data_IF_933963494907
#
_entry.id   IF_933963494907
#
_cell.length_a   1.000
_cell.length_b   1.000
_cell.length_c   1.000
_cell.angle_alpha   90.00
_cell.angle_beta   90.00
_cell.angle_gamma   90.00
#
_symmetry.space_group_name_H-M   'P 1'
#
loop_
_entity.id
_entity.type
_entity.pdbx_description
1 polymer ?
#
# COMPACT_ATOMS: atom_id res chain seq x y z
N UNK A 1 14.91 -6.77 -10.02
CA UNK A 1 13.48 -6.12 -9.51
C UNK A 1 14.17 -6.16 -7.93
N UNK A 2 14.36 -4.91 -7.37
CA UNK A 2 14.38 -4.75 -6.12
C UNK A 2 13.43 -5.46 -5.40
N UNK A 3 13.86 -6.22 -4.39
CA UNK A 3 13.14 -7.24 -3.06
C UNK A 3 13.60 -6.28 -1.83
N UNK A 4 12.69 -5.74 -1.07
CA UNK A 4 13.27 -5.47 -0.09
C UNK A 4 12.27 -6.35 0.95
N UNK A 5 13.05 -6.88 2.12
CA UNK A 5 12.91 -7.69 3.45
C UNK A 5 13.05 -6.72 4.79
N UNK A 6 12.07 -6.22 5.65
CA UNK A 6 12.34 -5.61 6.66
C UNK A 6 11.69 -6.77 7.95
N UNK A 7 12.58 -6.76 8.69
CA UNK A 7 12.27 -7.49 10.09
C UNK A 7 12.09 -6.45 11.32
N UNK A 8 11.41 -6.40 11.79
CA UNK A 8 10.89 -5.63 12.66
C UNK A 8 10.39 -6.31 14.02
N UNK A 9 11.77 -6.00 15.04
CA UNK A 9 11.84 -7.03 16.45
C UNK A 9 10.84 -5.95 17.24
N UNK A 10 10.32 -6.51 18.48
CA UNK A 10 9.66 -5.79 19.58
C UNK A 10 10.54 -6.86 20.68
N UNK A 11 10.70 -5.91 22.08
CA UNK A 11 10.87 -6.69 23.42
C UNK A 11 10.53 -6.15 24.64
N UNK A 12 9.68 -6.38 25.07
CA UNK A 12 9.09 -5.89 26.41
C UNK A 12 8.02 -4.86 26.34
N UNK A 13 6.93 -4.93 25.65
CA UNK A 13 5.86 -4.15 24.94
C UNK A 13 5.22 -4.11 26.51
N UNK A 14 4.52 -3.23 26.89
CA UNK A 14 3.78 -2.84 28.27
C UNK A 14 2.73 -3.80 27.93
N UNK A 15 2.16 -3.46 26.61
CA UNK A 15 0.79 -4.32 26.15
C UNK A 15 0.59 -4.46 24.68
N UNK A 16 -0.33 -5.65 24.29
CA UNK A 16 -0.48 -5.82 22.75
C UNK A 16 -0.61 -4.47 21.85
N UNK A 17 -0.01 -4.25 21.09
CA UNK A 17 0.81 -3.12 20.03
C UNK A 17 0.57 -3.40 18.85
N UNK A 18 -0.46 -2.48 18.09
CA UNK A 18 -0.68 -2.84 16.57
C UNK A 18 -0.07 -1.53 15.81
N UNK A 19 0.72 -2.18 14.93
CA UNK A 19 1.43 -1.36 13.99
C UNK A 19 0.76 -1.70 12.53
N UNK A 20 0.28 -0.14 12.26
CA UNK A 20 -0.27 -0.16 10.89
C UNK A 20 0.43 0.40 9.94
N UNK A 21 1.06 -0.36 8.86
CA UNK A 21 1.62 0.34 8.00
C UNK A 21 1.24 0.65 6.50
N UNK A 22 1.56 1.61 5.95
CA UNK A 22 0.89 2.52 4.40
C UNK A 22 2.11 3.01 3.86
N UNK A 23 1.78 2.99 2.56
CA UNK A 23 2.60 3.85 1.72
C UNK A 23 1.25 5.40 1.81
N UNK A 24 2.73 6.15 1.49
CA UNK A 24 2.58 7.89 1.66
C UNK A 24 1.76 7.54 0.38
N UNK A 25 0.62 8.82 0.47
CA UNK A 25 -0.44 8.94 -0.90
C UNK A 25 0.58 10.33 -1.62
N UNK A 26 0.40 10.38 -2.95
CA UNK A 26 1.42 11.31 -3.93
C UNK A 26 0.59 12.63 -3.31
N UNK A 27 1.13 13.64 -2.94
CA UNK A 27 0.49 14.84 -2.36
C UNK A 27 -0.58 15.52 -3.37
N UNK A 28 -1.41 15.65 -2.99
CA UNK A 28 -3.17 15.91 -4.24
C UNK A 28 -4.28 16.67 -3.37
N UNK A 29 -4.61 17.85 -4.22
CA UNK A 29 -5.91 18.39 -3.75
C UNK A 29 -6.84 17.67 -3.87
N UNK A 30 -7.00 15.80 -4.21
CA UNK A 30 -8.04 15.13 -4.35
C UNK A 30 -8.04 14.11 -3.37
N UNK A 31 -7.15 14.38 -2.20
CA UNK A 31 -6.57 13.41 -0.90
C UNK A 31 -8.18 13.32 -0.72
N UNK A 32 -8.48 12.38 -0.23
CA UNK A 32 -9.59 11.60 0.97
C UNK A 32 -11.11 12.84 -0.24
N UNK A 33 -10.52 12.96 -0.94
CA UNK A 33 -11.84 13.32 -1.86
C UNK A 33 -12.52 12.23 -2.94
N UNK A 34 -11.34 12.02 -3.67
CA UNK A 34 -11.50 10.78 -4.74
C UNK A 34 -10.22 9.85 -5.17
N UNK A 35 -9.30 10.33 -4.02
CA UNK A 35 -7.97 9.60 -4.24
C UNK A 35 -7.84 9.18 -2.58
N UNK A 36 -7.43 7.76 -2.11
CA UNK A 36 -7.61 7.12 -0.81
C UNK A 36 -6.72 6.05 -0.36
N UNK A 37 -5.42 6.78 0.68
CA UNK A 37 -4.61 6.05 0.87
C UNK A 37 -5.33 4.57 1.55
N UNK A 38 -4.62 3.59 0.83
CA UNK A 38 -4.92 2.18 1.77
C UNK A 38 -4.17 1.26 2.71
N UNK A 39 -4.41 1.21 3.57
CA UNK A 39 -3.93 0.43 4.50
C UNK A 39 -2.82 -1.08 4.38
N UNK A 40 -1.92 -1.42 4.11
CA UNK A 40 -0.82 -1.91 3.49
C UNK A 40 -0.78 -3.62 4.17
N UNK A 41 -0.18 -3.07 5.39
CA UNK A 41 0.11 -4.08 6.51
C UNK A 41 -0.10 -3.67 7.63
N UNK A 42 -1.09 -4.79 8.64
CA UNK A 42 -1.27 -4.19 10.29
C UNK A 42 -0.79 -5.59 11.01
N UNK A 43 -0.13 -5.29 12.13
CA UNK A 43 0.59 -6.55 12.81
C UNK A 43 0.39 -6.24 14.16
N UNK A 44 0.24 -7.38 15.05
CA UNK A 44 0.13 -7.30 16.21
C UNK A 44 1.17 -7.64 16.95
N UNK A 45 2.01 -6.64 17.77
CA UNK A 45 2.81 -7.21 18.68
C UNK A 45 2.71 -8.12 19.55
N UNK A 46 2.57 -9.27 20.85
CA UNK A 46 2.29 -9.09 21.92
C UNK A 46 3.06 -8.95 23.15
N UNK A 47 2.15 -8.34 24.13
CA UNK A 47 3.27 -7.97 24.96
C UNK A 47 3.89 -8.88 25.62
N UNK A 48 5.24 -7.95 26.46
CA UNK A 48 6.21 -9.12 27.39
C UNK A 48 6.43 -9.95 27.34
N UNK A 49 7.00 -10.00 25.79
CA UNK A 49 7.86 -11.08 25.10
C UNK A 49 8.10 -10.53 24.13
N UNK A 50 9.20 -11.56 23.38
CA UNK A 50 10.17 -11.52 22.15
C UNK A 50 8.81 -11.49 20.81
N UNK A 51 9.23 -10.54 19.88
CA UNK A 51 8.06 -10.82 18.92
C UNK A 51 8.83 -10.24 17.43
N UNK A 52 8.73 -10.91 16.71
CA UNK A 52 9.50 -10.40 15.45
C UNK A 52 8.10 -10.59 14.10
N UNK A 53 8.53 -9.53 13.46
CA UNK A 53 7.26 -9.58 12.21
C UNK A 53 8.54 -9.49 10.89
N UNK A 54 7.76 -10.38 9.67
CA UNK A 54 8.97 -9.75 8.45
C UNK A 54 8.15 -9.58 7.63
N UNK A 55 8.37 -8.26 6.90
CA UNK A 55 7.73 -7.65 5.47
C UNK A 55 8.64 -7.99 4.21
N UNK A 56 7.65 -8.50 3.63
CA UNK A 56 8.34 -8.40 2.34
C UNK A 56 7.43 -7.47 0.86
N UNK A 57 8.68 -6.47 0.40
CA UNK A 57 8.16 -5.54 -0.24
C UNK A 57 8.87 -5.95 -1.75
N UNK A 58 8.23 -5.64 -2.61
CA UNK A 58 8.61 -6.23 -4.00
C UNK A 58 8.42 -5.06 -4.99
N UNK A 59 8.65 -4.33 -5.64
CA UNK A 59 8.31 -3.26 -6.89
C UNK A 59 7.66 -3.90 -7.75
N UNK A 60 6.88 -4.87 -7.65
CA UNK A 60 6.35 -5.12 -9.04
C UNK A 60 4.94 -4.35 -9.32
N UNK A 61 4.52 -3.63 -9.27
CA UNK A 61 3.69 -2.47 -9.69
C UNK A 61 2.46 -3.36 -10.21
N UNK A 62 1.14 -2.61 -10.07
CA UNK A 62 -0.14 -3.22 -10.61
C UNK A 62 -0.98 -2.20 -10.39
N UNK A 63 -1.77 -1.83 -11.35
CA UNK A 63 -3.56 -1.08 -11.46
C UNK A 63 -4.62 -2.24 -11.43
N UNK A 64 -4.98 -2.62 -10.52
CA UNK A 64 -6.29 -2.93 -9.91
C UNK A 64 -8.01 -2.33 -10.04
N UNK A 65 -9.06 -3.19 -10.57
CA UNK A 65 -10.37 -2.67 -10.86
C UNK A 65 -10.72 -2.76 -9.21
N UNK A 66 -10.98 -2.09 -8.67
CA UNK A 66 -11.38 -1.84 -7.20
C UNK A 66 -12.46 -2.01 -6.42
N UNK A 67 -12.70 -3.09 -5.53
CA UNK A 67 -13.75 -3.07 -5.27
C UNK A 67 -13.67 -2.89 -3.71
N UNK A 68 -15.13 -2.13 -2.79
CA UNK A 68 -14.93 -1.83 -1.27
C UNK A 68 -16.29 -2.76 -0.84
N UNK A 69 -16.23 -3.40 0.31
CA UNK A 69 -17.02 -4.24 0.97
C UNK A 69 -17.34 -3.15 1.87
N UNK A 70 -18.42 -3.59 2.27
CA UNK A 70 -19.47 -2.56 3.59
C UNK A 70 -18.33 -2.32 4.87
N UNK A 71 -17.39 -2.56 5.15
CA UNK A 71 -16.17 -3.02 5.79
C UNK A 71 -15.18 -0.95 5.09
N UNK A 72 -15.39 -0.82 4.21
CA UNK A 72 -14.35 -0.24 3.37
C UNK A 72 -12.67 -1.19 3.18
N UNK A 73 -12.89 -2.04 2.84
CA UNK A 73 -11.71 -2.90 2.65
C UNK A 73 -11.84 -2.97 1.01
N UNK A 74 -10.49 -2.69 0.77
CA UNK A 74 -10.11 -2.81 -0.93
C UNK A 74 -9.60 -3.96 -0.97
N UNK A 75 -10.89 -4.66 -2.29
CA UNK A 75 -10.54 -5.43 -2.81
C UNK A 75 -10.21 -5.29 -4.11
N UNK A 76 -9.73 -6.35 -5.39
CA UNK A 76 -10.12 -6.05 -6.72
C UNK A 76 -10.00 -7.49 -7.56
N UNK A 77 -10.93 -7.29 -8.10
CA UNK A 77 -11.73 -8.07 -9.15
C UNK A 77 -11.09 -8.46 -10.37
N UNK A 78 -10.47 -7.90 -11.20
CA UNK A 78 -8.72 -7.49 -11.86
C UNK A 78 -7.97 -6.70 -11.39
N UNK A 79 -6.76 -6.96 -11.89
CA UNK A 79 -5.54 -6.34 -11.75
C UNK A 79 -4.75 -6.39 -13.43
N UNK A 80 -3.36 -5.84 -13.06
CA UNK A 80 -2.64 -5.99 -14.57
C UNK A 80 -1.24 -5.45 -14.01
N UNK A 81 -0.42 -6.35 -13.50
CA UNK A 81 0.81 -5.72 -13.79
C UNK A 81 1.49 -4.43 -14.42
N UNK A 82 1.91 -3.37 -14.04
CA UNK A 82 2.72 -2.29 -15.01
C UNK A 82 3.94 -2.08 -15.09
N UNK A 83 4.52 -1.75 -15.53
CA UNK A 83 6.06 -0.84 -16.06
C UNK A 83 5.59 0.71 -15.77
N UNK A 84 7.02 1.13 -15.53
CA UNK A 84 6.88 2.76 -15.15
C UNK A 84 6.98 3.32 -17.43
N UNK A 85 6.57 4.15 -17.36
CA UNK A 85 5.83 4.64 -18.85
C UNK A 85 5.29 3.42 -19.88
N UNK A 86 4.51 2.51 -18.75
CA UNK A 86 3.33 2.07 -19.97
C UNK A 86 1.78 2.47 -19.12
N UNK A 87 0.93 2.10 -19.72
CA UNK A 87 -0.50 2.50 -19.64
C UNK A 87 -1.77 1.42 -20.03
N UNK A 88 -1.79 1.06 -19.15
CA UNK A 88 -3.02 -0.17 -18.84
C UNK A 88 -4.15 0.70 -19.03
N UNK A 89 -5.41 -0.13 -19.57
CA UNK A 89 -6.64 -0.04 -19.85
C UNK A 89 -7.58 -1.12 -19.30
N UNK A 90 -8.73 -0.39 -18.67
CA UNK A 90 -9.40 -1.56 -18.39
C UNK A 90 -11.03 -1.24 -19.18
N UNK A 91 -11.36 -2.19 -19.74
CA UNK A 91 -12.44 -1.98 -20.79
C UNK A 91 -13.70 -3.24 -20.62
N UNK A 92 -14.56 -2.88 -20.97
CA UNK A 92 -15.79 -3.63 -20.56
C UNK A 92 -17.27 -3.22 -19.66
N UNK A 93 -18.01 -3.74 -19.84
CA UNK A 93 -19.28 -3.58 -19.26
C UNK A 93 -19.66 -4.20 -17.30
N UNK A 94 -20.96 -3.69 -16.94
CA UNK A 94 -21.10 -3.80 -15.61
C UNK A 94 -20.25 -5.41 -14.97
N UNK A 95 -19.61 -5.69 -13.82
CA UNK A 95 -19.24 -6.82 -13.58
C UNK A 95 -18.14 -7.59 -14.53
N UNK A 96 -18.04 -7.71 -15.49
CA UNK A 96 -17.41 -7.91 -16.47
C UNK A 96 -16.12 -7.13 -17.43
N UNK A 97 -15.76 -6.01 -16.43
CA UNK A 97 -14.30 -5.46 -16.36
C UNK A 97 -13.45 -6.12 -16.19
N UNK A 98 -12.64 -6.02 -17.02
CA UNK A 98 -10.82 -6.41 -17.54
C UNK A 98 -10.28 -6.03 -17.55
N UNK A 99 -9.13 -5.74 -17.51
CA UNK A 99 -7.82 -5.00 -17.99
C UNK A 99 -7.24 -6.28 -19.59
N UNK A 100 -6.91 -4.94 -20.51
CA UNK A 100 -6.50 -5.31 -21.51
C UNK A 100 -5.06 -5.57 -21.66
N UNK A 101 -3.83 -5.88 -22.56
CA UNK A 101 -2.61 -5.88 -22.29
C UNK A 101 -2.23 -4.04 -22.54
N UNK A 102 -0.73 -4.12 -21.88
CA UNK A 102 -0.21 -2.79 -21.48
C UNK A 102 0.55 -1.95 -23.02
N UNK A 103 0.14 -1.06 -23.13
CA UNK A 103 0.73 -0.13 -24.37
C UNK A 103 2.01 0.35 -23.57
N UNK A 104 2.84 0.36 -24.70
CA UNK A 104 4.18 1.16 -24.43
C UNK A 104 3.36 3.10 -24.01
N UNK A 105 3.34 4.01 -23.45
CA UNK A 105 3.24 4.86 -22.97
C UNK A 105 4.16 6.42 -23.85
N UNK A 106 3.65 7.79 -23.52
CA UNK A 106 4.75 8.27 -23.78
C UNK A 106 5.77 8.34 -22.78
N UNK A 107 7.14 8.90 -23.16
CA UNK A 107 8.34 8.60 -22.07
C UNK A 107 8.38 9.44 -20.79
N UNK A 108 7.09 9.32 -20.14
CA UNK A 108 7.12 9.63 -18.27
C UNK A 108 7.47 8.74 -17.85
N UNK A 109 8.10 8.80 -16.79
CA UNK A 109 8.20 8.14 -15.50
C UNK A 109 6.80 7.75 -14.34
N UNK A 110 5.35 7.97 -15.22
CA UNK A 110 4.01 7.44 -14.77
C UNK A 110 3.42 6.69 -14.70
N UNK A 111 3.42 5.88 -14.18
CA UNK A 111 2.29 4.86 -14.49
C UNK A 111 0.67 5.68 -15.14
N UNK A 112 0.21 5.00 -15.99
CA UNK A 112 -1.08 5.53 -16.26
C UNK A 112 -2.21 4.59 -16.68
N UNK A 113 -3.23 4.83 -15.90
CA UNK A 113 -4.23 3.50 -15.80
C UNK A 113 -5.90 4.38 -16.54
N UNK A 114 -6.31 3.82 -17.82
CA UNK A 114 -7.43 4.37 -18.97
C UNK A 114 -8.16 3.52 -17.87
N UNK A 115 -9.76 4.49 -17.58
CA UNK A 115 -10.41 3.74 -17.27
C UNK A 115 -11.60 3.92 -19.16
N UNK A 116 -11.55 3.15 -19.83
CA UNK A 116 -11.55 2.61 -21.06
C UNK A 116 -13.22 2.04 -21.28
N UNK A 117 -14.30 2.35 -20.15
CA UNK A 117 -15.52 1.94 -19.97
C UNK A 117 -16.35 3.45 -20.74
N UNK A 118 -17.83 2.79 -20.43
CA UNK A 118 -19.16 3.85 -21.04
C UNK A 118 -19.53 4.60 -19.34
N UNK A 119 -18.52 3.79 -18.11
CA UNK A 119 -19.42 4.14 -17.01
C UNK A 119 -17.91 4.76 -15.83
N UNK A 120 -18.39 5.29 -14.40
CA UNK A 120 -17.35 5.27 -13.45
C UNK A 120 -16.95 3.93 -13.35
N UNK A 121 -15.39 4.30 -12.60
CA UNK A 121 -14.72 2.82 -12.21
C UNK A 121 -14.00 3.27 -11.09
N UNK A 122 -13.93 2.61 -9.78
CA UNK A 122 -12.81 2.54 -8.90
C UNK A 122 -11.28 1.86 -9.53
N UNK A 123 -10.34 2.64 -9.32
CA UNK A 123 -9.24 2.25 -9.75
C UNK A 123 -8.12 1.92 -8.46
N UNK A 124 -7.02 1.23 -8.44
CA UNK A 124 -5.98 1.06 -7.64
C UNK A 124 -5.00 1.10 -7.98
N UNK A 125 -3.66 1.57 -7.41
CA UNK A 125 -2.47 1.05 -7.81
C UNK A 125 -1.96 -0.12 -6.51
N UNK A 126 -0.81 -0.71 -6.55
CA UNK A 126 -0.44 -1.73 -5.58
C UNK A 126 0.61 -2.27 -6.09
N UNK A 127 0.76 -3.61 -5.36
CA UNK A 127 1.42 -4.32 -5.26
C UNK A 127 1.37 -5.87 -5.82
N UNK A 128 2.38 -6.37 -6.74
CA UNK A 128 1.74 -7.96 -6.63
C UNK A 128 2.61 -8.77 -6.20
N UNK A 129 2.41 -9.84 -5.46
CA UNK A 129 3.33 -10.71 -4.74
C UNK A 129 3.06 -12.13 -5.10
N UNK A 130 4.24 -12.72 -5.23
CA UNK A 130 4.20 -14.44 -5.36
C UNK A 130 4.03 -14.27 -6.82
N UNK A 131 4.13 -15.70 -7.78
CA UNK A 131 4.41 -16.05 -8.96
C UNK A 131 2.98 -16.97 -9.27
N UNK A 132 2.66 -16.80 -10.80
CA UNK A 132 1.37 -17.87 -11.32
C UNK A 132 -0.10 -17.92 -10.97
N UNK A 133 -0.57 -18.88 -10.37
CA UNK A 133 -1.36 -19.04 -9.53
C UNK A 133 -1.70 -18.81 -7.97
N UNK A 134 -0.54 -18.41 -7.31
CA UNK A 134 -0.35 -17.61 -6.49
C UNK A 134 -0.09 -16.16 -6.25
N UNK A 135 -0.19 -15.55 -7.51
CA UNK A 135 -0.47 -13.99 -7.27
C UNK A 135 -1.40 -13.76 -6.62
N UNK A 136 -0.74 -12.38 -5.47
CA UNK A 136 -1.73 -11.57 -4.87
C UNK A 136 -1.51 -10.11 -5.02
N UNK A 137 -2.64 -9.46 -5.53
CA UNK A 137 -2.59 -8.05 -5.94
C UNK A 137 -3.01 -7.47 -4.31
N UNK A 138 -1.78 -6.54 -3.87
CA UNK A 138 -1.72 -5.74 -2.27
C UNK A 138 -2.27 -4.08 -2.40
N UNK A 139 -3.52 -3.48 -2.57
CA UNK A 139 -3.67 -2.25 -2.67
C UNK A 139 -3.03 -1.22 -1.95
N UNK A 140 -2.64 -0.07 -2.66
CA UNK A 140 -2.03 1.13 -1.59
C UNK A 140 -2.31 2.11 -1.52
N UNK A 141 -3.25 2.63 -2.81
CA UNK A 141 -3.89 3.70 -2.77
C UNK A 141 -5.26 3.05 -4.34
N UNK A 142 -5.97 4.09 -3.75
CA UNK A 142 -7.59 3.69 -4.31
C UNK A 142 -8.38 5.23 -5.07
N UNK A 143 -8.43 5.24 -6.31
CA UNK A 143 -9.18 6.40 -6.68
C UNK A 143 -10.79 6.00 -7.02
N UNK A 144 -11.59 6.60 -6.57
CA UNK A 144 -13.11 6.72 -6.70
C UNK A 144 -13.88 7.07 -8.08
N UNK A 145 -14.24 6.45 -8.28
CA UNK A 145 -15.75 7.20 -9.15
C UNK A 145 -14.70 7.91 -10.61
N UNK A 146 -13.73 7.24 -11.05
CA UNK A 146 -12.64 7.55 -12.12
C UNK A 146 -13.87 7.38 -13.35
N UNK A 147 -14.33 8.93 -14.08
CA UNK A 147 -15.13 9.56 -15.12
C UNK A 147 -14.52 8.05 -16.64
N UNK A 148 -15.84 7.81 -16.92
CA UNK A 148 -15.56 7.07 -18.25
C UNK A 148 -14.81 7.69 -19.45
N UNK A 149 -13.66 7.07 -20.23
CA UNK A 149 -12.69 7.25 -21.29
C UNK A 149 -11.65 8.70 -20.42
N UNK A 150 -11.78 8.71 -19.01
CA UNK A 150 -10.29 9.43 -18.34
C UNK A 150 -9.63 8.57 -17.80
N UNK A 151 -8.35 9.16 -17.39
CA UNK A 151 -7.36 8.24 -16.80
C UNK A 151 -7.27 8.56 -15.34
N UNK A 152 -6.01 7.92 -14.73
CA UNK A 152 -5.27 8.22 -13.65
C UNK A 152 -3.76 8.05 -14.12
N UNK A 153 -3.25 9.21 -13.13
CA UNK A 153 -1.68 9.27 -13.45
C UNK A 153 -1.06 9.50 -12.13
N UNK A 154 -0.12 8.33 -11.98
CA UNK A 154 0.67 8.23 -10.55
C UNK A 154 2.40 8.29 -10.92
N UNK A 155 2.79 9.36 -10.27
CA UNK A 155 4.67 8.54 -9.78
C UNK A 155 4.10 8.03 -8.78
N UNK A 156 4.80 6.77 -8.45
CA UNK A 156 5.23 6.15 -7.18
C UNK A 156 6.08 6.23 -6.55
N UNK A 157 6.47 6.55 -5.75
CA UNK A 157 7.46 6.70 -4.46
C UNK A 157 7.01 5.81 -3.62
N UNK A 158 8.06 4.74 -3.04
CA UNK A 158 7.88 3.92 -1.69
C UNK A 158 8.33 4.08 -0.47
N UNK A 159 7.36 5.12 -0.20
CA UNK A 159 7.72 5.82 0.87
C UNK A 159 7.08 5.25 2.10
N UNK A 160 7.06 4.18 3.21
CA UNK A 160 6.34 3.79 4.02
C UNK A 160 6.22 4.12 5.46
N UNK A 161 5.41 4.58 6.09
CA UNK A 161 5.14 5.28 7.26
C UNK A 161 4.75 4.46 7.99
N UNK A 162 4.85 4.36 9.23
CA UNK A 162 3.87 3.36 10.23
C UNK A 162 3.60 4.04 11.79
N UNK A 163 2.52 3.70 11.95
CA UNK A 163 1.35 4.29 12.83
C UNK A 163 1.12 3.30 14.18
N UNK A 164 1.02 3.42 15.34
CA UNK A 164 0.49 2.61 16.67
C UNK A 164 -0.97 3.26 16.27
N UNK A 165 -1.97 2.11 16.28
CA UNK A 165 -3.24 1.96 16.04
C UNK A 165 -3.78 0.46 16.84
N UNK A 166 -5.34 0.75 16.46
CA UNK A 166 -5.72 -0.48 17.16
C UNK A 166 -7.17 -0.53 15.98
N UNK A 167 -7.51 0.07 15.20
CA UNK A 167 -8.78 0.30 14.89
C UNK A 167 -8.76 0.00 13.72
N UNK A 168 -7.99 -0.03 12.51
CA UNK A 168 -7.64 -0.34 11.30
C UNK A 168 -7.39 -1.86 10.85
N UNK A 169 -7.72 -2.49 9.93
CA UNK A 169 -7.58 -3.82 8.97
C UNK A 169 -6.56 -3.60 7.96
N UNK A 170 -6.00 -4.41 7.96
CA UNK A 170 -5.56 -4.38 6.33
C UNK A 170 -6.13 -4.16 5.16
N UNK A 171 -5.79 -4.01 3.96
CA UNK A 171 -6.55 -3.59 2.76
C UNK A 171 -8.05 -1.92 3.22
N UNK A 172 -7.76 -1.66 4.22
CA UNK A 172 -8.65 -0.72 4.69
C UNK A 172 -8.66 0.39 3.95
N UNK A 173 -9.49 1.03 3.59
CA UNK A 173 -9.66 2.66 3.20
C UNK A 173 -9.57 3.35 4.14
N UNK A 174 -8.25 4.57 4.07
CA UNK A 174 -8.62 6.17 4.86
C UNK A 174 -9.38 7.06 4.20
N UNK A 175 -10.26 7.03 5.02
CA UNK A 175 -11.08 8.49 4.58
C UNK A 175 -10.76 9.65 4.71
N UNK A 176 -9.77 9.46 5.86
CA UNK A 176 -9.17 11.00 6.52
C UNK A 176 -7.92 10.37 7.17
N UNK A 177 -6.98 11.72 7.29
CA UNK A 177 -6.02 11.58 8.15
C UNK A 177 -5.79 10.80 9.66
N UNK A 178 -4.40 9.93 9.85
CA UNK A 178 -4.89 8.86 10.71
C UNK A 178 -4.69 10.10 12.00
N UNK A 179 -5.38 9.61 13.40
CA UNK A 179 -5.70 10.09 14.11
C UNK A 179 -3.88 10.70 15.15
N UNK A 180 -3.28 10.09 14.66
CA UNK A 180 -1.94 10.03 15.04
C UNK A 180 -0.86 10.37 14.20
N UNK A 181 0.38 10.93 14.47
CA UNK A 181 1.69 10.92 14.06
C UNK A 181 2.16 9.46 13.58
N UNK A 182 2.71 9.75 12.10
CA UNK A 182 3.75 8.24 11.84
C UNK A 182 5.01 8.66 13.15
N UNK A 183 5.00 7.06 13.54
CA UNK A 183 6.27 7.18 14.35
C UNK A 183 7.71 6.78 13.77
N UNK A 184 7.57 6.57 12.39
CA UNK A 184 8.60 6.10 11.58
C UNK A 184 7.72 6.07 10.20
N UNK A 185 8.70 6.70 9.55
CA UNK A 185 8.77 7.04 7.30
C UNK A 185 9.84 6.96 7.24
N UNK A 186 10.34 5.90 5.82
CA UNK A 186 11.43 5.53 4.97
C UNK A 186 11.15 5.44 3.47
N UNK A 187 11.68 5.70 2.82
CA UNK A 187 11.95 5.55 1.05
C UNK A 187 12.35 4.10 1.47
N UNK A 188 11.57 3.18 1.03
CA UNK A 188 12.30 1.30 0.74
C UNK A 188 13.26 1.28 -0.36
N UNK A 189 13.54 2.40 -1.17
CA UNK A 189 14.11 2.46 -2.39
C UNK A 189 15.89 2.64 -1.38
N UNK A 190 15.88 3.30 -0.28
CA UNK A 190 17.12 3.48 0.09
C UNK A 190 17.61 2.50 1.06
N UNK A 191 16.76 1.44 1.41
CA UNK A 191 17.27 0.56 2.17
C UNK A 191 18.02 -0.77 1.58
N UNK A 192 18.79 -1.09 2.20
CA UNK A 192 19.73 -2.47 2.19
C UNK A 192 18.54 -3.48 2.00
N UNK A 193 18.66 -4.23 1.00
CA UNK A 193 18.02 -5.82 0.62
C UNK A 193 17.11 -6.45 1.60
N UNK A 194 17.84 -6.11 2.52
CA UNK A 194 17.72 -7.22 4.04
C UNK A 194 17.96 -5.68 5.04
N UNK A 195 16.80 -5.75 6.32
CA UNK A 195 17.04 -4.78 7.15
C UNK A 195 16.59 -5.51 8.33
N UNK A 196 16.58 -5.13 9.59
CA UNK A 196 16.15 -5.00 10.47
C UNK A 196 16.24 -3.61 11.50
N UNK A 197 15.45 -3.82 12.33
CA UNK A 197 14.62 -2.36 12.92
C UNK A 197 13.52 -3.08 14.22
N UNK A 198 13.63 -2.33 15.53
CA UNK A 198 13.73 -2.67 16.79
C UNK A 198 12.18 -1.21 16.84
N UNK A 199 10.78 -1.96 16.87
CA UNK A 199 10.03 -1.08 17.63
C UNK A 199 10.02 -0.95 19.16
N UNK A 200 10.31 0.18 20.11
CA UNK A 200 10.76 0.21 21.07
C UNK A 200 9.51 1.07 21.83
N UNK A 201 8.91 1.02 22.51
CA UNK A 201 8.14 1.51 23.49
C UNK A 201 8.96 2.15 24.65
N UNK A 202 8.89 3.35 24.91
CA UNK A 202 9.96 4.72 25.69
C UNK A 202 9.13 3.82 27.19
N UNK A 203 9.91 3.66 28.54
CA UNK A 203 8.92 2.88 29.91
C UNK A 203 8.65 4.16 30.95
N UNK A 204 8.81 5.48 30.38
CA UNK A 204 8.27 6.81 30.86
C UNK A 204 7.20 7.32 30.00
N UNK A 205 7.22 8.04 29.17
CA UNK A 205 6.46 8.72 28.55
C UNK A 205 5.38 7.25 27.74
N UNK A 206 5.57 6.59 27.64
CA UNK A 206 4.73 5.16 26.73
C UNK A 206 4.49 5.70 25.02
N UNK A 207 5.85 6.97 24.46
CA UNK A 207 5.54 6.97 23.13
C UNK A 207 6.68 5.67 22.37
N UNK A 208 5.86 5.44 21.07
CA UNK A 208 6.54 4.44 20.12
C UNK A 208 7.63 5.28 19.97
N UNK A 209 8.39 4.20 19.04
CA UNK A 209 9.73 4.40 17.81
C UNK A 209 9.87 2.94 17.08
N UNK A 210 10.48 3.18 15.65
CA UNK A 210 10.70 2.42 15.18
C UNK A 210 12.41 2.82 14.57
N UNK A 211 13.91 2.12 15.12
CA UNK A 211 15.00 2.34 15.09
C UNK A 211 15.65 1.40 14.35
N UNK A 212 16.61 1.86 13.68
CA UNK A 212 17.26 0.63 13.13
C UNK A 212 18.16 -0.51 13.54
N UNK A 213 17.84 -1.94 13.74
CA UNK A 213 18.60 -2.56 14.37
C UNK A 213 20.51 -2.65 14.17
N UNK A 214 21.03 -2.44 14.88
CA UNK A 214 22.29 -2.67 14.79
C UNK A 214 23.28 -3.95 14.74
N UNK A 215 22.52 -4.99 14.83
CA UNK A 215 22.99 -5.98 14.63
C UNK A 215 21.68 -7.39 13.53
N UNK A 216 22.07 -7.89 12.45
CA UNK A 216 21.27 -8.49 11.63
C UNK A 216 21.94 -9.77 11.29
#
# INVERSE_FOLDING_TARGET
>A
MASKKLNIYSYGLHRDTTLMLMFEPPNSSKLYRDQFPVVWKVITFRAKGHAKAALHYQQRLAFGYAQTDCDNLVDSAAWVEVSSGEVSRIAGKGGQKRFGHNAKGHATKMLVCKNNTDSRANLSVGFVRGDGINQRYEPTMLWTGVGAKSNVAVQFTPILSAYITRDYKATEMLRGEVETDAIWSINLNELDDVTGWNLIEDDFTGAFSIERARFV
#
